data_IF_430551912574
#
_entry.id   IF_430551912574
#
_cell.length_a   1.000
_cell.length_b   1.000
_cell.length_c   1.000
_cell.angle_alpha   90.00
_cell.angle_beta   90.00
_cell.angle_gamma   90.00
#
_symmetry.space_group_name_H-M   'P 1'
#
loop_
_entity.id
_entity.type
_entity.pdbx_description
1 polymer ?
#
# COMPACT_ATOMS: atom_id res chain seq x y z
N UNK A 1 32.31 3.30 -3.04
CA UNK A 1 31.01 2.77 -3.08
C UNK A 1 29.97 3.96 -3.41
N UNK A 2 29.65 3.49 -4.45
CA UNK A 2 28.40 4.24 -5.01
C UNK A 2 27.65 3.08 -5.99
N UNK A 3 26.77 2.27 -5.01
CA UNK A 3 25.44 1.55 -5.32
C UNK A 3 24.10 1.77 -4.98
N UNK A 4 23.27 1.84 -5.33
CA UNK A 4 22.23 2.22 -5.76
C UNK A 4 21.35 2.71 -5.00
N UNK A 5 21.27 4.11 -5.78
CA UNK A 5 20.38 5.39 -5.74
C UNK A 5 18.74 4.24 -5.61
N UNK A 6 18.62 5.14 -4.29
CA UNK A 6 16.66 5.40 -4.25
C UNK A 6 15.88 3.77 -5.31
N UNK A 7 15.78 2.69 -4.11
CA UNK A 7 14.66 2.09 -4.56
C UNK A 7 13.11 2.93 -4.16
N UNK A 8 12.55 3.06 -5.50
CA UNK A 8 10.93 2.96 -4.94
C UNK A 8 10.61 2.16 -4.39
N UNK A 9 10.05 2.23 -3.55
CA UNK A 9 9.45 1.26 -2.66
C UNK A 9 8.23 1.12 -2.16
N UNK A 10 7.34 0.94 -2.31
CA UNK A 10 6.01 0.35 -1.20
C UNK A 10 6.15 -0.42 -0.71
N UNK A 11 6.36 -0.43 0.93
CA UNK A 11 6.17 -1.78 1.53
C UNK A 11 4.87 -1.82 2.32
N UNK A 12 4.51 -3.17 2.90
CA UNK A 12 3.58 -3.11 3.26
C UNK A 12 3.72 -4.62 4.52
N UNK A 13 2.81 -4.37 5.47
CA UNK A 13 3.17 -5.15 6.66
C UNK A 13 1.75 -5.28 7.62
N UNK A 14 2.42 -5.96 8.88
CA UNK A 14 1.26 -5.79 9.61
C UNK A 14 1.86 -6.25 11.02
N UNK A 15 1.69 -5.11 12.07
CA UNK A 15 1.43 -4.93 12.83
C UNK A 15 1.09 -5.41 14.40
N UNK A 16 0.92 -6.47 15.33
CA UNK A 16 0.33 -7.18 16.30
C UNK A 16 -0.11 -6.53 17.55
N UNK A 17 -0.02 -5.07 17.16
CA UNK A 17 -0.56 -3.88 18.46
C UNK A 17 0.57 -4.38 19.96
N UNK A 18 -0.01 -3.77 20.84
CA UNK A 18 1.11 -3.02 21.87
C UNK A 18 2.26 -2.69 22.08
N UNK A 19 3.09 -1.91 20.86
CA UNK A 19 4.14 -1.08 20.31
C UNK A 19 3.21 0.45 19.74
N UNK A 20 4.05 0.72 18.77
CA UNK A 20 3.86 2.49 18.86
C UNK A 20 2.29 2.65 17.73
N UNK A 21 1.71 0.99 17.42
CA UNK A 21 -0.06 0.37 17.49
C UNK A 21 -0.24 0.15 18.35
N UNK A 22 -1.32 1.01 18.78
CA UNK A 22 -1.70 0.00 20.09
C UNK A 22 -2.68 -1.19 20.05
N UNK A 23 -3.32 -1.18 19.35
CA UNK A 23 -4.11 -2.49 17.98
C UNK A 23 -3.59 -2.74 17.51
N UNK A 24 -4.02 -4.21 16.96
CA UNK A 24 -3.22 -4.79 15.58
C UNK A 24 -3.89 -4.22 14.34
N UNK A 25 -2.97 -3.78 13.50
CA UNK A 25 -3.04 -3.04 12.71
C UNK A 25 -2.28 -3.09 11.09
N UNK A 26 -2.91 -3.53 9.80
CA UNK A 26 -2.01 -3.87 8.48
C UNK A 26 -1.61 -1.93 8.39
N UNK A 27 -0.07 -2.05 7.55
CA UNK A 27 0.10 -0.76 7.38
C UNK A 27 0.75 -0.58 6.11
N UNK A 28 1.31 0.76 5.58
CA UNK A 28 1.83 0.60 4.10
C UNK A 28 2.76 1.72 4.27
N UNK A 29 3.97 1.83 3.74
CA UNK A 29 4.81 3.40 3.89
C UNK A 29 5.39 3.25 2.03
N UNK A 30 5.66 4.42 1.82
CA UNK A 30 6.60 4.49 0.38
C UNK A 30 7.71 5.15 0.51
N UNK A 31 8.43 4.74 0.49
CA UNK A 31 10.33 5.52 0.49
C UNK A 31 10.79 5.48 -1.36
N UNK A 32 11.35 6.64 -1.38
CA UNK A 32 11.33 7.89 -0.50
C UNK A 32 9.88 8.54 -1.02
N UNK A 33 9.08 8.88 0.21
CA UNK A 33 7.88 9.35 -0.03
C UNK A 33 7.67 10.30 -0.98
N UNK A 34 6.56 10.53 -1.82
CA UNK A 34 5.91 10.97 -2.98
C UNK A 34 5.78 12.33 -2.55
N UNK A 35 5.83 13.18 -2.90
CA UNK A 35 5.04 14.02 -2.28
C UNK A 35 3.43 14.04 -2.64
N UNK A 36 2.77 14.44 -1.54
CA UNK A 36 1.07 14.16 -0.93
C UNK A 36 0.85 12.81 -1.00
N UNK A 37 1.72 11.83 -0.73
CA UNK A 37 1.40 10.54 -0.52
C UNK A 37 0.55 10.58 1.11
N UNK A 38 0.85 11.39 2.06
CA UNK A 38 0.05 11.25 3.06
C UNK A 38 -1.32 11.99 2.91
N UNK A 39 -1.41 12.32 1.52
CA UNK A 39 -2.72 12.97 1.74
C UNK A 39 -3.73 12.12 0.46
N UNK A 40 -3.54 11.54 0.16
CA UNK A 40 -3.61 10.42 -1.43
C UNK A 40 -5.03 9.50 -0.17
N UNK A 41 -5.79 9.67 -1.18
CA UNK A 41 -7.30 9.38 -0.81
C UNK A 41 -6.82 7.54 -1.41
N UNK A 42 -6.87 7.23 0.17
CA UNK A 42 -6.81 5.07 -0.06
C UNK A 42 -8.46 4.55 0.87
N UNK A 43 -8.32 3.40 0.21
CA UNK A 43 -8.99 2.49 0.91
C UNK A 43 -8.81 1.57 1.64
N UNK A 44 -9.91 0.58 2.46
CA UNK A 44 -11.23 0.78 2.86
C UNK A 44 -11.21 2.36 3.44
N UNK A 45 -12.81 2.37 2.97
CA UNK A 45 -12.83 2.95 4.71
C UNK A 45 -12.55 2.68 5.96
N UNK A 46 -11.57 3.83 6.47
CA UNK A 46 -11.10 3.24 8.30
C UNK A 46 -9.62 3.42 8.14
N UNK A 47 -9.02 3.24 6.56
CA UNK A 47 -7.45 3.33 6.60
C UNK A 47 -7.11 4.81 6.51
N UNK A 48 -6.56 5.29 7.38
CA UNK A 48 -5.52 6.67 7.64
C UNK A 48 -4.16 6.52 7.44
N UNK A 49 -3.48 8.10 7.25
CA UNK A 49 -2.10 8.16 7.54
C UNK A 49 -1.59 9.01 8.60
N UNK A 50 -0.95 7.57 9.22
CA UNK A 50 0.30 8.43 10.43
C UNK A 50 1.02 9.35 10.49
N UNK A 51 1.04 10.71 10.29
CA UNK A 51 2.41 11.50 10.46
C UNK A 51 3.33 11.28 11.52
N UNK A 52 2.89 10.27 12.12
CA UNK A 52 4.05 10.40 13.59
C UNK A 52 4.97 9.36 12.85
N UNK A 53 4.10 8.05 12.37
CA UNK A 53 5.18 6.97 11.90
C UNK A 53 5.58 6.91 10.31
N UNK A 54 4.64 8.08 9.73
CA UNK A 54 5.18 7.90 7.95
C UNK A 54 4.94 6.74 7.31
N UNK A 55 3.35 6.21 7.82
CA UNK A 55 2.72 4.88 7.12
C UNK A 55 1.80 5.45 7.01
N UNK A 56 0.18 4.56 6.09
CA UNK A 56 -0.86 4.40 6.30
C UNK A 56 -1.28 3.10 7.27
N UNK A 57 -2.39 3.25 7.82
CA UNK A 57 -2.30 2.25 9.15
C UNK A 57 -4.05 1.88 8.67
N UNK A 58 -4.32 0.86 8.40
CA UNK A 58 -5.64 0.25 8.53
C UNK A 58 -5.99 -0.95 9.71
N UNK A 59 -6.80 0.03 10.84
CA UNK A 59 -6.88 -0.97 11.78
C UNK A 59 -7.33 -1.97 11.62
N UNK A 60 -7.37 -3.62 12.32
CA UNK A 60 -7.64 -4.57 12.08
C UNK A 60 -9.01 -4.59 12.80
N UNK A 61 -9.54 -4.50 13.17
CA UNK A 61 -11.00 -4.01 13.76
C UNK A 61 -12.17 -3.44 12.31
N UNK A 62 -11.60 -2.81 11.56
CA UNK A 62 -11.94 -2.26 10.49
C UNK A 62 -12.11 -3.60 9.79
N UNK A 63 -11.14 -4.36 9.16
CA UNK A 63 -10.63 -5.43 8.48
C UNK A 63 -11.86 -6.88 9.23
N UNK A 64 -11.77 -7.04 10.64
CA UNK A 64 -12.58 -7.98 11.21
C UNK A 64 -14.22 -7.54 11.05
N UNK A 65 -14.39 -6.51 11.05
CA UNK A 65 -15.90 -6.08 10.77
C UNK A 65 -16.38 -6.31 9.04
N UNK A 66 -15.50 -5.60 8.39
CA UNK A 66 -15.92 -5.89 7.15
C UNK A 66 -16.49 -7.18 6.30
N UNK A 67 -17.46 -6.95 5.39
CA UNK A 67 -18.61 -7.73 4.81
C UNK A 67 -17.42 -9.14 4.27
N UNK A 68 -16.50 -7.96 3.46
CA UNK A 68 -15.40 -9.31 2.90
C UNK A 68 -13.59 -8.87 3.75
N UNK A 69 -13.10 -9.48 4.86
CA UNK A 69 -12.22 -9.13 5.42
C UNK A 69 -10.78 -9.19 3.79
N UNK A 70 -10.82 -10.24 3.58
CA UNK A 70 -9.81 -10.57 2.48
C UNK A 70 -9.80 -9.19 0.99
N UNK A 71 -11.18 -8.57 0.68
CA UNK A 71 -11.15 -7.90 0.09
C UNK A 71 -10.78 -6.23 0.91
N UNK A 72 -10.91 -6.23 1.89
CA UNK A 72 -10.62 -5.16 2.65
C UNK A 72 -9.31 -4.86 2.67
N UNK A 73 -8.17 -5.86 2.70
CA UNK A 73 -6.90 -6.22 2.93
C UNK A 73 -6.47 -5.77 1.41
N UNK A 74 -6.83 -6.17 0.33
CA UNK A 74 -6.24 -6.57 -0.89
C UNK A 74 -6.36 -5.15 -1.34
N UNK A 75 -8.06 -4.19 -0.91
CA UNK A 75 -8.08 -3.02 -1.45
C UNK A 75 -7.51 -2.31 -0.69
N UNK A 76 -6.76 -2.42 0.56
CA UNK A 76 -5.70 -1.50 1.46
C UNK A 76 -4.16 -1.56 0.30
N UNK A 77 -3.82 -2.42 0.11
CA UNK A 77 -2.62 -3.15 -0.66
C UNK A 77 -2.61 -2.22 -2.16
N UNK A 78 -3.62 -2.45 -2.57
CA UNK A 78 -3.92 -1.94 -4.16
C UNK A 78 -4.07 -0.14 -3.88
N UNK A 79 -4.91 0.27 -3.48
CA UNK A 79 -5.28 1.67 -3.10
C UNK A 79 -3.35 2.32 -3.10
N UNK A 80 -3.21 2.48 -2.19
CA UNK A 80 -1.76 2.73 -1.36
C UNK A 80 -0.37 2.29 -2.19
N UNK A 81 -0.89 1.36 -3.28
CA UNK A 81 0.37 1.01 -3.98
C UNK A 81 -0.11 2.09 -5.10
N UNK A 82 -1.18 2.19 -5.89
CA UNK A 82 -1.43 3.19 -7.05
C UNK A 82 -1.15 4.35 -6.58
N UNK A 83 -1.36 5.13 -5.37
CA UNK A 83 -1.16 6.01 -4.97
C UNK A 83 0.86 6.52 -4.67
N UNK A 84 1.10 5.37 -4.63
CA UNK A 84 2.50 5.20 -4.47
C UNK A 84 3.55 5.52 -5.68
N UNK A 85 2.94 4.67 -6.88
CA UNK A 85 2.95 4.86 -8.11
C UNK A 85 2.84 6.00 -8.86
N UNK A 86 1.65 6.72 -8.46
CA UNK A 86 0.83 7.61 -9.49
C UNK A 86 1.65 9.08 -8.60
N UNK A 87 1.33 9.36 -7.51
CA UNK A 87 2.44 10.30 -7.20
C UNK A 87 3.90 10.33 -7.38
N UNK A 88 4.62 9.22 -7.31
CA UNK A 88 5.92 8.69 -7.53
C UNK A 88 6.42 9.10 -9.09
N UNK A 89 5.25 8.77 -9.72
CA UNK A 89 5.65 9.01 -11.09
C UNK A 89 5.99 7.66 -11.52
N UNK A 90 5.90 6.62 -11.01
CA UNK A 90 6.16 4.91 -11.58
C UNK A 90 5.78 4.33 -12.56
N UNK A 91 6.60 4.29 -13.63
CA UNK A 91 6.15 3.81 -15.03
C UNK A 91 5.64 2.19 -14.34
N UNK A 92 3.88 2.50 -14.30
CA UNK A 92 2.77 1.38 -14.25
C UNK A 92 3.59 -0.06 -14.93
N UNK A 93 3.27 0.51 -16.57
CA UNK A 93 3.22 -0.10 -17.30
C UNK A 93 4.62 -1.47 -17.27
N UNK A 94 5.56 -0.68 -16.52
CA UNK A 94 7.19 -1.56 -16.54
C UNK A 94 7.15 -2.49 -14.89
N UNK A 95 5.92 -2.52 -13.97
CA UNK A 95 6.01 -2.61 -12.96
C UNK A 95 4.78 -3.49 -12.85
N UNK A 96 3.89 -3.63 -13.37
CA UNK A 96 2.59 -4.16 -13.35
C UNK A 96 2.61 -6.13 -14.25
N UNK A 97 2.24 -7.23 -14.10
CA UNK A 97 2.48 -8.01 -14.38
C UNK A 97 0.94 -8.42 -15.24
N UNK A 98 1.24 -8.29 -16.87
CA UNK A 98 0.15 -8.43 -17.55
C UNK A 98 -0.17 -9.99 -16.80
N UNK A 99 -1.68 -10.04 -16.66
CA UNK A 99 -2.07 -11.52 -16.42
C UNK A 99 -1.56 -12.54 -17.46
N UNK A 100 -0.64 -14.23 -17.24
CA UNK A 100 -0.88 -14.62 -17.81
C UNK A 100 -1.86 -15.19 -18.79
N UNK A 101 -3.36 -15.04 -18.44
CA UNK A 101 -4.73 -15.43 -19.48
C UNK A 101 -5.25 -14.48 -20.74
N UNK A 102 -4.17 -13.32 -20.74
CA UNK A 102 -3.92 -12.51 -22.20
C UNK A 102 -2.69 -13.23 -23.65
N UNK A 103 -1.93 -14.04 -22.78
CA UNK A 103 -1.52 -14.14 -23.88
C UNK A 103 -1.30 -15.45 -24.51
N UNK A 104 -2.90 -15.96 -24.55
CA UNK A 104 -3.35 -17.04 -25.04
C UNK A 104 -3.83 -16.71 -26.16
N UNK A 105 -5.25 -15.56 -25.93
CA UNK A 105 -5.80 -15.14 -27.01
C UNK A 105 -4.81 -14.17 -28.23
N UNK A 106 -3.84 -14.36 -28.23
CA UNK A 106 -3.13 -13.55 -29.43
C UNK A 106 -2.41 -14.59 -30.09
N UNK A 107 -2.91 -15.91 -30.06
CA UNK A 107 -2.26 -16.72 -30.74
C UNK A 107 -2.94 -17.47 -31.71
#
# INVERSE_FOLDING_TARGET
VREAYSHEVISAGWWPGGGPVAEPAFYTYAYPEPPRFADAPVRPEGATYSREMGEFILPYETVRTALSPDDAVLEFLESTYVAGADLGGWERAALERVPAHERERAH
#
